data_IF_259432808676
#
_entry.id   IF_259432808676
#
_cell.length_a   1.000
_cell.length_b   1.000
_cell.length_c   1.000
_cell.angle_alpha   90.00
_cell.angle_beta   90.00
_cell.angle_gamma   90.00
#
_symmetry.space_group_name_H-M   'P 1'
#
loop_
_entity.id
_entity.type
_entity.pdbx_description
1 polymer ?
#
# COMPACT_ATOMS: atom_id res chain seq x y z
N UNK A 1 -5.21 -54.67 -18.43
CA UNK A 1 -5.98 -55.47 -18.32
C UNK A 1 -6.44 -55.56 -16.85
N UNK A 2 -7.96 -55.45 -16.70
CA UNK A 2 -9.13 -55.84 -17.14
C UNK A 2 -9.77 -54.23 -16.66
N UNK A 3 -11.40 -54.05 -17.49
CA UNK A 3 -12.32 -53.50 -17.02
C UNK A 3 -13.59 -54.17 -17.36
N UNK A 4 -14.32 -53.31 -16.79
CA UNK A 4 -16.02 -53.61 -16.80
C UNK A 4 -16.15 -54.44 -15.24
N UNK A 5 -17.82 -54.22 -14.48
CA UNK A 5 -18.85 -53.18 -15.10
C UNK A 5 -19.50 -52.90 -13.65
N UNK A 6 -19.92 -51.81 -13.46
CA UNK A 6 -21.41 -51.89 -12.71
C UNK A 6 -21.94 -50.30 -13.42
N UNK A 7 -23.40 -51.03 -13.58
CA UNK A 7 -23.84 -49.93 -14.63
C UNK A 7 -25.13 -49.53 -13.24
N UNK A 8 -25.10 -48.31 -13.87
CA UNK A 8 -26.54 -47.23 -14.13
C UNK A 8 -27.62 -47.71 -13.00
N UNK A 9 -27.87 -46.85 -11.85
CA UNK A 9 -29.04 -46.59 -11.78
C UNK A 9 -29.72 -44.69 -11.05
N UNK A 10 -30.24 -44.10 -11.87
CA UNK A 10 -30.36 -42.94 -11.62
C UNK A 10 -30.15 -42.28 -9.86
N UNK A 11 -29.78 -41.24 -9.93
CA UNK A 11 -30.12 -39.83 -9.60
C UNK A 11 -28.86 -39.17 -9.27
N UNK A 12 -28.39 -38.50 -10.66
CA UNK A 12 -27.19 -37.58 -10.24
C UNK A 12 -27.90 -36.40 -10.10
N UNK A 13 -27.88 -35.95 -8.85
CA UNK A 13 -28.50 -34.48 -8.73
C UNK A 13 -26.99 -33.58 -9.00
N UNK A 14 -26.88 -32.90 -10.05
CA UNK A 14 -26.13 -31.83 -10.44
C UNK A 14 -26.62 -30.68 -9.36
N UNK A 15 -25.56 -31.11 -8.44
CA UNK A 15 -25.13 -29.82 -7.97
C UNK A 15 -23.81 -29.21 -8.73
N UNK A 16 -23.92 -28.51 -9.69
CA UNK A 16 -23.35 -27.83 -10.54
C UNK A 16 -23.43 -26.72 -10.06
N UNK A 17 -22.26 -26.46 -8.89
CA UNK A 17 -22.03 -25.10 -7.96
C UNK A 17 -22.23 -23.98 -9.54
N UNK A 18 -23.37 -23.29 -10.09
CA UNK A 18 -23.25 -22.13 -10.81
C UNK A 18 -21.67 -21.11 -10.47
N UNK A 19 -20.79 -21.25 -10.60
CA UNK A 19 -19.38 -20.15 -10.58
C UNK A 19 -20.24 -19.55 -11.42
N UNK A 20 -21.08 -18.31 -11.02
CA UNK A 20 -21.38 -17.27 -11.96
C UNK A 20 -20.11 -16.96 -12.86
N UNK A 21 -19.60 -17.45 -14.20
CA UNK A 21 -19.04 -16.76 -15.32
C UNK A 21 -19.67 -15.13 -15.25
N UNK A 22 -18.75 -13.97 -14.72
CA UNK A 22 -18.70 -13.27 -14.27
C UNK A 22 -19.97 -12.45 -15.47
N UNK A 23 -21.37 -11.82 -15.49
CA UNK A 23 -22.68 -11.50 -15.91
C UNK A 23 -22.19 -10.47 -16.14
N UNK A 24 -21.95 -9.89 -17.91
CA UNK A 24 -21.97 -8.55 -18.13
C UNK A 24 -23.17 -7.99 -18.15
N UNK A 25 -23.06 -7.09 -17.47
CA UNK A 25 -24.19 -6.07 -17.03
C UNK A 25 -25.11 -6.07 -18.51
N UNK A 26 -26.71 -5.94 -18.58
CA UNK A 26 -27.37 -5.53 -19.65
C UNK A 26 -26.60 -4.48 -20.12
N UNK A 27 -27.49 -4.67 -21.57
CA UNK A 27 -27.17 -3.10 -22.30
C UNK A 27 -27.74 -2.06 -21.74
N UNK A 28 -28.70 -2.14 -20.94
CA UNK A 28 -29.52 -0.93 -20.42
C UNK A 28 -29.23 -0.56 -19.21
N UNK A 29 -28.34 -0.90 -19.01
CA UNK A 29 -27.48 -0.49 -17.79
C UNK A 29 -26.16 0.07 -17.60
N UNK A 30 -26.74 1.63 -18.15
CA UNK A 30 -25.65 2.70 -18.16
C UNK A 30 -25.13 3.06 -16.93
N UNK A 31 -23.65 3.12 -17.17
CA UNK A 31 -23.44 3.60 -15.56
C UNK A 31 -23.88 5.80 -15.74
N UNK A 32 -23.92 5.71 -14.52
CA UNK A 32 -24.19 7.15 -14.16
C UNK A 32 -23.12 7.89 -14.08
N UNK A 33 -22.61 8.80 -14.70
CA UNK A 33 -21.39 9.26 -14.65
C UNK A 33 -21.00 10.60 -13.74
N UNK A 34 -22.29 10.82 -13.02
CA UNK A 34 -22.89 11.98 -11.90
C UNK A 34 -22.75 11.43 -10.74
N UNK A 35 -22.97 10.11 -10.73
CA UNK A 35 -23.27 9.21 -9.14
C UNK A 35 -22.42 9.83 -8.14
N UNK A 36 -23.14 9.83 -6.63
CA UNK A 36 -21.63 10.75 -5.88
C UNK A 36 -20.87 9.81 -5.38
N UNK A 37 -19.78 10.08 -5.22
CA UNK A 37 -18.95 9.26 -4.91
C UNK A 37 -18.86 9.51 -3.26
N UNK A 38 -18.92 7.54 -3.36
CA UNK A 38 -18.63 7.37 -1.88
C UNK A 38 -17.59 7.47 -1.19
N UNK A 39 -16.53 6.53 -1.96
CA UNK A 39 -15.12 6.60 -1.18
C UNK A 39 -14.71 7.02 -2.99
N UNK A 40 -13.81 7.91 -2.77
CA UNK A 40 -12.91 7.78 -4.14
C UNK A 40 -11.61 7.88 -4.29
N UNK A 41 -10.77 8.28 -3.02
CA UNK A 41 -9.65 7.91 -2.88
C UNK A 41 -9.02 7.03 -1.27
N UNK A 42 -7.49 6.88 -1.63
CA UNK A 42 -6.84 5.98 -0.38
C UNK A 42 -7.59 6.71 0.95
N UNK A 43 -7.71 5.61 1.66
CA UNK A 43 -8.40 5.73 3.17
C UNK A 43 -9.82 6.74 3.12
N UNK A 44 -10.25 6.69 2.03
CA UNK A 44 -11.45 7.59 2.10
C UNK A 44 -11.57 9.08 1.65
N UNK A 45 -10.33 9.82 2.00
CA UNK A 45 -9.87 11.19 2.27
C UNK A 45 -8.96 11.52 2.02
N UNK A 46 -8.53 12.95 2.45
CA UNK A 46 -7.09 13.30 1.90
C UNK A 46 -5.86 13.06 3.32
N UNK A 47 -6.61 13.17 4.35
CA UNK A 47 -6.23 12.66 5.61
C UNK A 47 -5.76 11.21 5.51
N UNK A 48 -6.36 10.16 4.65
CA UNK A 48 -5.79 9.05 5.01
C UNK A 48 -6.38 8.29 6.35
N UNK A 49 -7.16 8.94 7.05
CA UNK A 49 -7.64 8.10 8.13
C UNK A 49 -8.72 6.65 8.33
N UNK A 50 -8.98 6.87 6.38
CA UNK A 50 -9.71 4.93 6.28
C UNK A 50 -11.45 5.20 7.54
N UNK A 51 -11.53 6.42 7.54
CA UNK A 51 -13.03 6.58 8.28
C UNK A 51 -14.14 6.71 7.50
N UNK A 52 -15.13 6.22 7.60
CA UNK A 52 -16.37 6.61 7.39
C UNK A 52 -17.09 6.48 8.50
N UNK A 53 -18.35 7.84 8.19
CA UNK A 53 -19.14 7.92 9.93
C UNK A 53 -20.28 7.25 9.45
N UNK A 54 -21.05 6.67 10.18
CA UNK A 54 -22.42 6.14 10.45
C UNK A 54 -23.11 6.62 9.18
N UNK A 55 -23.19 7.88 9.06
CA UNK A 55 -24.08 8.93 8.57
C UNK A 55 -23.74 8.59 7.05
N UNK A 56 -22.41 8.85 6.54
CA UNK A 56 -21.88 8.26 5.37
C UNK A 56 -22.15 7.15 5.26
N UNK A 57 -21.42 5.96 5.63
CA UNK A 57 -21.91 4.50 5.36
C UNK A 57 -23.42 4.19 5.03
N UNK A 58 -24.38 4.84 6.35
CA UNK A 58 -25.36 4.35 6.20
C UNK A 58 -25.58 3.09 7.37
N UNK A 59 -24.86 2.58 7.56
CA UNK A 59 -24.51 1.64 8.64
C UNK A 59 -23.49 2.16 10.21
N UNK A 60 -24.59 1.64 11.31
CA UNK A 60 -24.09 1.40 12.57
C UNK A 60 -23.66 0.43 13.31
N UNK A 61 -22.89 0.40 14.58
CA UNK A 61 -22.46 -0.33 14.79
C UNK A 61 -23.56 -1.60 15.40
N UNK A 62 -24.83 -0.97 16.27
CA UNK A 62 -25.88 -1.86 16.12
C UNK A 62 -25.97 -2.45 14.67
N UNK A 63 -26.17 -1.92 13.55
CA UNK A 63 -26.25 -3.19 12.21
C UNK A 63 -25.20 -4.43 12.01
N UNK A 64 -24.13 -4.14 12.63
CA UNK A 64 -23.28 -5.22 12.02
C UNK A 64 -23.80 -6.80 12.47
N UNK A 65 -24.49 -6.93 13.73
CA UNK A 65 -24.55 -8.50 13.79
C UNK A 65 -25.75 -8.54 12.89
N UNK A 66 -26.32 -7.89 12.46
CA UNK A 66 -27.36 -8.30 10.98
C UNK A 66 -26.99 -7.86 9.36
N UNK A 67 -25.90 -7.31 9.11
CA UNK A 67 -25.09 -7.80 8.31
C UNK A 67 -25.59 -8.89 7.50
N UNK A 68 -25.90 -8.97 6.03
CA UNK A 68 -26.05 -10.48 5.16
C UNK A 68 -24.99 -9.97 4.04
N UNK A 69 -24.56 -10.81 3.32
CA UNK A 69 -23.80 -11.00 2.00
C UNK A 69 -25.09 -10.38 1.25
N UNK A 70 -24.31 -9.27 0.46
CA UNK A 70 -25.87 -9.22 -0.75
C UNK A 70 -25.16 -9.67 -2.08
N UNK A 71 -23.72 -9.19 -2.55
CA UNK A 71 -23.50 -10.64 -3.46
C UNK A 71 -22.04 -10.37 -3.50
N UNK A 72 -21.57 -11.31 -3.99
CA UNK A 72 -19.72 -11.49 -4.29
C UNK A 72 -19.33 -12.01 -5.82
N UNK A 73 -18.06 -11.12 -6.10
CA UNK A 73 -17.66 -11.14 -7.02
C UNK A 73 -15.85 -11.91 -6.84
N UNK A 74 -15.67 -12.98 -8.00
CA UNK A 74 -14.93 -13.33 -8.19
C UNK A 74 -13.80 -13.02 -8.95
N UNK A 75 -12.59 -12.51 -8.45
CA UNK A 75 -11.71 -11.85 -8.77
C UNK A 75 -10.20 -12.51 -9.30
N UNK A 76 -9.99 -12.79 -10.49
CA UNK A 76 -9.05 -14.20 -10.42
C UNK A 76 -7.56 -13.85 -10.59
N UNK A 77 -6.90 -14.92 -9.63
CA UNK A 77 -5.32 -14.61 -9.20
C UNK A 77 -4.46 -14.58 -10.05
N UNK A 78 -3.50 -13.52 -9.99
CA UNK A 78 -2.30 -13.89 -11.04
C UNK A 78 -1.67 -15.29 -11.56
N UNK A 79 -1.59 -15.82 -10.18
CA UNK A 79 -1.09 -17.15 -10.23
C UNK A 79 -1.86 -18.21 -9.40
N UNK A 80 -2.76 -19.76 -10.26
CA UNK A 80 -3.09 -20.64 -9.99
C UNK A 80 -2.74 -20.76 -8.59
N UNK A 81 -3.56 -21.22 -7.33
CA UNK A 81 -3.66 -21.60 -6.00
C UNK A 81 -3.46 -20.10 -5.52
N UNK A 82 -2.71 -18.85 -6.09
CA UNK A 82 -3.07 -17.54 -4.69
C UNK A 82 -4.38 -17.03 -4.48
N UNK A 83 -4.51 -16.34 -3.29
CA UNK A 83 -5.50 -15.35 -3.03
C UNK A 83 -4.94 -14.14 -2.63
N UNK A 84 -4.68 -13.31 -3.15
CA UNK A 84 -3.94 -12.12 -3.23
C UNK A 84 -4.75 -10.79 -3.62
N UNK A 85 -5.23 -10.00 -2.62
CA UNK A 85 -5.87 -8.83 -3.57
C UNK A 85 -5.62 -7.42 -2.95
N UNK A 86 -5.19 -6.50 -2.86
CA UNK A 86 -4.19 -5.55 -2.67
C UNK A 86 -5.14 -4.16 -2.83
N UNK A 87 -5.75 -3.87 -4.01
CA UNK A 87 -6.37 -2.89 -4.30
C UNK A 87 -7.60 -2.65 -3.58
N UNK A 88 -7.83 -1.31 -3.20
CA UNK A 88 -8.75 -0.72 -2.43
C UNK A 88 -9.81 -0.02 -3.92
N UNK A 89 -10.93 -0.59 -3.62
CA UNK A 89 -11.80 -0.21 -4.16
C UNK A 89 -11.94 1.38 -4.74
N UNK A 90 -12.02 1.47 -5.51
CA UNK A 90 -13.24 2.98 -5.85
C UNK A 90 -14.58 3.04 -5.92
N UNK A 91 -15.40 3.61 -5.02
CA UNK A 91 -16.95 3.06 -4.89
C UNK A 91 -17.69 4.38 -5.01
N UNK A 92 -18.76 4.45 -6.06
CA UNK A 92 -19.52 5.69 -6.13
C UNK A 92 -21.13 4.76 -5.62
N UNK A 93 -22.54 5.55 -5.49
CA UNK A 93 -23.57 4.65 -5.56
C UNK A 93 -24.12 4.34 -6.64
N UNK A 94 -23.31 4.31 -8.04
CA UNK A 94 -23.76 3.43 -9.05
C UNK A 94 -22.80 2.25 -9.49
N UNK A 95 -21.64 2.51 -9.34
CA UNK A 95 -20.32 1.88 -10.07
C UNK A 95 -19.31 1.40 -8.72
N UNK A 96 -18.95 0.13 -8.48
CA UNK A 96 -17.30 0.03 -7.95
C UNK A 96 -16.69 -0.08 -8.97
N UNK A 97 -15.36 0.14 -8.37
CA UNK A 97 -13.92 0.21 -9.56
C UNK A 97 -13.18 -0.24 -8.67
N UNK A 98 -12.32 -2.16 -9.19
CA UNK A 98 -11.58 -2.39 -8.39
C UNK A 98 -10.36 -3.05 -9.34
N UNK A 99 -9.29 -2.92 -8.57
CA UNK A 99 -7.90 -3.67 -9.63
C UNK A 99 -7.97 -4.76 -8.94
N UNK A 100 -7.73 -5.90 -9.77
CA UNK A 100 -7.10 -7.46 -9.57
C UNK A 100 -5.54 -7.40 -9.77
N UNK A 101 -4.90 -8.52 -8.81
CA UNK A 101 -3.86 -8.77 -9.34
C UNK A 101 -3.06 -9.69 -10.67
N UNK A 102 -4.29 -10.03 -11.13
CA UNK A 102 -4.13 -10.68 -12.70
C UNK A 102 -4.01 -9.25 -13.76
N UNK A 103 -3.78 -7.96 -13.41
CA UNK A 103 -3.65 -6.72 -14.36
C UNK A 103 -5.16 -6.76 -14.65
N UNK A 104 -6.22 -7.20 -14.40
CA UNK A 104 -7.56 -6.59 -14.70
C UNK A 104 -8.27 -5.90 -13.52
N UNK A 105 -8.80 -4.15 -14.46
CA UNK A 105 -9.47 -3.35 -13.62
C UNK A 105 -11.19 -3.85 -13.78
N UNK A 106 -11.84 -3.61 -13.15
CA UNK A 106 -13.53 -3.91 -13.19
C UNK A 106 -14.30 -2.79 -12.87
N UNK A 107 -14.85 -2.64 -13.83
CA UNK A 107 -16.42 -1.88 -13.08
C UNK A 107 -17.63 -2.37 -12.82
N UNK A 108 -17.77 -2.47 -11.98
CA UNK A 108 -18.72 -3.44 -11.28
C UNK A 108 -20.12 -2.80 -11.39
N UNK A 109 -21.42 -2.70 -11.38
CA UNK A 109 -22.75 -2.68 -11.18
C UNK A 109 -22.75 -2.00 -9.13
N UNK A 110 -22.63 -1.50 -8.53
CA UNK A 110 -23.00 -1.55 -7.24
C UNK A 110 -24.15 -2.48 -6.40
N UNK A 111 -25.38 -2.53 -7.23
CA UNK A 111 -26.57 -3.38 -6.54
C UNK A 111 -26.51 -4.78 -7.11
N UNK A 112 -26.23 -4.88 -8.16
CA UNK A 112 -26.02 -6.27 -8.58
C UNK A 112 -24.67 -7.28 -8.69
N UNK A 113 -23.80 -6.11 -8.77
CA UNK A 113 -22.18 -6.98 -9.04
C UNK A 113 -21.76 -7.61 -10.38
N UNK A 114 -22.64 -6.86 -11.55
CA UNK A 114 -22.52 -7.00 -12.67
C UNK A 114 -21.32 -6.63 -13.59
N UNK A 115 -20.66 -6.84 -14.10
CA UNK A 115 -19.43 -6.52 -14.64
C UNK A 115 -19.74 -5.26 -15.96
N UNK A 116 -19.78 -4.03 -15.95
CA UNK A 116 -19.93 -2.74 -16.53
C UNK A 116 -19.21 -2.92 -18.07
N UNK A 117 -17.56 -2.75 -17.36
CA UNK A 117 -16.39 -3.24 -18.34
C UNK A 117 -15.59 -3.41 -17.50
N UNK A 118 -14.34 -4.15 -18.74
CA UNK A 118 -12.86 -4.20 -17.92
C UNK A 118 -12.08 -3.64 -18.58
N UNK A 119 -10.87 -3.22 -18.25
CA UNK A 119 -9.56 -2.87 -18.81
C UNK A 119 -8.83 -3.91 -18.27
N UNK A 120 -7.89 -4.19 -19.53
CA UNK A 120 -6.42 -5.35 -19.21
C UNK A 120 -5.47 -4.24 -19.22
N UNK A 121 -4.57 -4.25 -18.57
CA UNK A 121 -3.38 -3.73 -17.98
C UNK A 121 -2.27 -5.03 -18.16
N UNK A 122 -1.19 -4.44 -18.80
CA UNK A 122 0.23 -5.63 -19.16
C UNK A 122 0.36 -6.11 -17.61
N UNK A 123 0.44 -5.25 -16.62
CA UNK A 123 1.38 -5.90 -15.61
C UNK A 123 -0.19 -5.96 -14.74
N UNK A 124 0.46 -6.04 -13.34
CA UNK A 124 -0.24 -6.46 -11.70
C UNK A 124 -0.98 -4.64 -11.68
N UNK A 125 -2.13 -4.29 -11.48
CA UNK A 125 -2.65 -3.16 -10.33
C UNK A 125 -2.56 -3.46 -9.18
N UNK A 126 -1.76 -3.30 -8.59
CA UNK A 126 -1.56 -3.21 -7.28
C UNK A 126 -2.13 -1.70 -6.22
N UNK A 127 -2.13 -1.15 -7.04
CA UNK A 127 -2.74 -0.03 -6.20
C UNK A 127 -4.11 0.10 -5.40
N UNK A 128 -4.36 0.87 -4.71
CA UNK A 128 -5.76 1.59 -4.84
C UNK A 128 -6.12 2.14 -5.77
N UNK A 129 -7.55 2.19 -6.51
CA UNK A 129 -8.06 2.91 -7.19
C UNK A 129 -8.82 4.75 -7.11
N UNK A 130 -7.99 5.18 -7.89
CA UNK A 130 -8.30 6.32 -7.19
C UNK A 130 -9.59 7.35 -8.72
N UNK A 131 -10.66 8.08 -8.11
CA UNK A 131 -11.50 8.57 -8.82
C UNK A 131 -11.29 10.02 -8.55
N UNK A 132 -11.48 10.66 -9.83
CA UNK A 132 -11.62 11.87 -9.93
C UNK A 132 -13.19 12.42 -9.51
N UNK A 133 -13.43 13.93 -9.45
CA UNK A 133 -14.41 14.47 -9.13
C UNK A 133 -14.52 15.79 -10.10
N UNK A 134 -14.18 15.66 -11.29
CA UNK A 134 -13.63 16.81 -12.24
C UNK A 134 -15.00 17.33 -12.87
N UNK A 135 -15.70 18.83 -12.84
CA UNK A 135 -16.69 18.86 -12.56
C UNK A 135 -17.39 19.19 -14.02
N UNK A 136 -18.13 18.57 -14.44
CA UNK A 136 -19.85 18.83 -15.70
C UNK A 136 -18.78 18.64 -16.87
N UNK A 137 -17.86 19.20 -17.28
CA UNK A 137 -16.99 19.69 -18.72
C UNK A 137 -16.49 18.11 -19.14
N UNK A 138 -15.76 17.50 -18.39
CA UNK A 138 -15.11 16.15 -18.92
C UNK A 138 -15.54 14.88 -18.18
N UNK A 139 -15.46 13.76 -18.89
CA UNK A 139 -15.99 12.37 -17.48
C UNK A 139 -15.24 12.28 -16.49
N UNK A 140 -15.27 11.76 -15.51
CA UNK A 140 -14.22 11.44 -14.79
C UNK A 140 -13.45 9.95 -15.41
N UNK A 141 -12.22 10.61 -14.63
CA UNK A 141 -11.48 10.06 -14.18
C UNK A 141 -10.51 8.42 -13.20
N UNK A 142 -10.63 7.77 -13.80
CA UNK A 142 -9.33 6.51 -12.81
C UNK A 142 -8.21 6.58 -13.04
N UNK A 143 -7.59 6.84 -11.89
CA UNK A 143 -6.23 6.73 -11.76
C UNK A 143 -5.97 5.71 -11.12
N UNK A 144 -4.49 4.61 -11.16
CA UNK A 144 -3.71 3.50 -10.66
C UNK A 144 -2.26 3.38 -11.02
N UNK A 145 -1.32 2.67 -10.01
CA UNK A 145 -0.07 2.67 -10.50
C UNK A 145 0.12 1.04 -10.66
N UNK A 146 0.94 0.82 -11.24
CA UNK A 146 1.32 -0.78 -11.66
C UNK A 146 3.24 -1.21 -11.01
N UNK A 147 3.09 -2.43 -11.24
CA UNK A 147 4.37 -3.17 -10.95
C UNK A 147 5.64 -2.84 -11.68
N UNK A 148 5.36 -1.58 -12.84
CA UNK A 148 6.46 -1.66 -14.00
C UNK A 148 7.00 0.09 -13.82
N UNK A 149 5.96 0.55 -12.37
CA UNK A 149 6.07 2.57 -11.86
C UNK A 149 5.43 3.14 -13.31
N UNK A 150 4.21 2.53 -13.58
CA UNK A 150 3.90 3.13 -14.61
C UNK A 150 2.55 3.68 -13.75
N UNK A 151 1.91 4.98 -13.85
CA UNK A 151 0.42 5.77 -13.58
C UNK A 151 -0.39 5.49 -14.59
N UNK A 152 -1.33 4.66 -14.61
CA UNK A 152 -2.11 5.18 -16.10
C UNK A 152 -3.71 5.74 -15.33
N UNK A 153 -4.19 6.50 -16.41
CA UNK A 153 -5.49 7.03 -16.09
C UNK A 153 -6.32 6.10 -17.09
N UNK A 154 -7.85 6.26 -16.80
CA UNK A 154 -8.61 5.73 -17.68
C UNK A 154 -10.19 6.63 -17.55
N UNK A 155 -10.80 6.71 -18.64
CA UNK A 155 -12.10 7.37 -18.69
C UNK A 155 -12.77 6.20 -17.79
N UNK A 156 -13.33 7.12 -16.87
CA UNK A 156 -14.09 6.14 -15.11
C UNK A 156 -15.93 5.67 -16.35
N UNK A 157 -16.08 6.15 -17.05
CA UNK A 157 -17.35 5.52 -18.32
C UNK A 157 -17.54 4.79 -19.05
N UNK A 158 -16.60 4.69 -19.64
CA UNK A 158 -16.26 3.55 -20.72
C UNK A 158 -14.82 2.73 -20.68
N UNK A 159 -13.53 2.92 -19.41
CA UNK A 159 -12.51 2.12 -19.23
C UNK A 159 -11.89 2.21 -20.40
N UNK A 160 -11.50 3.24 -21.34
CA UNK A 160 -10.56 3.54 -22.45
C UNK A 160 -9.57 4.51 -21.61
N UNK A 161 -8.30 4.12 -21.77
CA UNK A 161 -7.20 4.76 -21.65
C UNK A 161 -7.01 5.71 -21.91
N UNK A 162 -7.02 6.95 -21.27
CA UNK A 162 -6.70 8.62 -21.43
C UNK A 162 -5.37 8.45 -21.63
N UNK A 163 -4.41 8.13 -20.92
CA UNK A 163 -3.14 8.52 -20.49
C UNK A 163 -2.37 7.36 -19.81
N UNK A 164 -1.39 7.22 -19.96
CA UNK A 164 -0.17 6.50 -18.78
C UNK A 164 1.20 7.38 -18.42
N UNK A 165 2.32 7.44 -17.76
CA UNK A 165 3.15 7.61 -17.41
C UNK A 165 4.19 6.82 -16.40
N UNK A 166 5.01 6.44 -17.34
CA UNK A 166 6.54 6.14 -16.50
C UNK A 166 6.89 7.06 -15.30
N UNK A 167 7.02 6.70 -14.23
CA UNK A 167 7.28 7.67 -13.33
C UNK A 167 8.73 7.95 -12.92
N UNK A 168 9.37 6.86 -13.28
CA UNK A 168 11.15 7.30 -12.97
C UNK A 168 12.01 5.72 -13.66
N UNK A 169 13.11 6.41 -14.55
CA UNK A 169 13.61 5.38 -15.63
C UNK A 169 14.24 4.26 -15.06
N UNK A 170 14.51 4.26 -13.84
CA UNK A 170 15.05 3.35 -13.14
C UNK A 170 14.51 1.51 -13.20
N UNK A 171 15.02 0.85 -14.19
CA UNK A 171 14.13 -0.44 -14.39
C UNK A 171 13.55 -1.34 -13.49
N UNK A 172 13.68 -1.05 -12.09
CA UNK A 172 13.15 -1.47 -10.77
C UNK A 172 12.13 -0.56 -10.48
N UNK A 173 12.04 0.81 -11.07
CA UNK A 173 10.95 1.07 -10.32
C UNK A 173 9.76 0.55 -10.26
N UNK A 174 8.92 0.84 -9.04
CA UNK A 174 7.17 0.55 -8.94
C UNK A 174 6.28 1.66 -8.38
N UNK A 175 5.09 1.51 -8.63
CA UNK A 175 3.75 2.32 -7.78
C UNK A 175 3.58 1.06 -7.01
N UNK A 176 3.49 1.45 -5.70
CA UNK A 176 2.77 0.11 -4.88
C UNK A 176 1.99 0.85 -3.87
N UNK A 177 1.97 2.63 -3.67
CA UNK A 177 1.35 3.23 -2.95
C UNK A 177 0.04 3.88 -4.31
N UNK A 178 -1.37 3.64 -3.18
CA UNK A 178 -2.20 4.87 -4.35
C UNK A 178 -1.51 5.93 -4.25
N UNK A 179 -1.86 6.74 -5.76
CA UNK A 179 -1.63 8.07 -5.46
C UNK A 179 -3.08 8.80 -5.16
N UNK A 180 -2.26 9.83 -4.47
CA UNK A 180 -3.48 10.97 -4.15
C UNK A 180 -4.01 11.84 -4.68
N UNK A 181 -5.32 12.50 -4.79
CA UNK A 181 -5.80 13.27 -5.95
C UNK A 181 -5.98 14.68 -5.18
N UNK A 182 -5.73 15.75 -5.38
CA UNK A 182 -6.04 17.02 -4.81
C UNK A 182 -5.89 18.21 -6.19
N UNK A 183 -6.81 18.21 -5.92
CA UNK A 183 -7.15 20.16 -7.25
C UNK A 183 -6.47 19.89 -8.70
N UNK A 184 -6.94 18.26 -9.62
CA UNK A 184 -6.50 17.91 -10.77
C UNK A 184 -5.11 17.73 -10.73
N UNK A 185 -4.25 17.19 -9.48
CA UNK A 185 -3.23 16.93 -8.88
C UNK A 185 -3.24 15.97 -8.51
N UNK A 186 -2.18 14.54 -9.12
CA UNK A 186 -1.58 13.54 -8.97
C UNK A 186 -0.38 13.37 -8.15
N UNK A 187 -0.51 12.92 -6.31
CA UNK A 187 0.85 12.49 -5.34
C UNK A 187 1.02 11.62 -5.68
N UNK A 188 1.98 10.97 -6.35
CA UNK A 188 2.52 9.95 -6.53
C UNK A 188 4.01 9.38 -5.86
N UNK A 189 3.69 8.05 -4.79
CA UNK A 189 4.97 7.49 -4.46
C UNK A 189 5.72 6.94 -5.39
N UNK A 190 6.72 6.43 -5.20
CA UNK A 190 7.49 5.84 -5.97
C UNK A 190 8.38 4.81 -5.18
N UNK A 191 8.23 3.79 -5.47
CA UNK A 191 8.97 2.33 -4.94
C UNK A 191 9.76 1.58 -5.57
N UNK A 192 10.37 0.41 -5.18
CA UNK A 192 11.33 -0.39 -6.46
C UNK A 192 11.63 -1.72 -5.79
N UNK A 193 11.78 -2.73 -7.05
CA UNK A 193 11.99 -4.03 -6.57
C UNK A 193 13.31 -4.32 -6.32
N UNK A 194 14.19 -3.17 -6.44
CA UNK A 194 15.79 -3.22 -6.41
C UNK A 194 16.11 -3.89 -4.94
N UNK A 195 14.97 -3.93 -4.65
CA UNK A 195 15.76 -4.27 -2.94
C UNK A 195 15.72 -6.16 -2.87
N UNK A 196 14.79 -6.54 -3.83
CA UNK A 196 15.11 -8.37 -4.47
C UNK A 196 16.00 -8.14 -5.29
N UNK A 197 16.57 -7.35 -6.71
CA UNK A 197 17.25 -7.57 -7.32
C UNK A 197 18.58 -7.68 -6.69
N UNK A 198 19.21 -7.02 -5.98
CA UNK A 198 20.13 -6.54 -4.68
C UNK A 198 21.04 -8.24 -4.51
N UNK A 199 19.91 -9.06 -4.61
CA UNK A 199 20.23 -10.45 -3.87
C UNK A 199 21.07 -11.48 -5.28
N UNK A 200 21.18 -10.82 -6.56
CA UNK A 200 22.32 -11.00 -7.09
C UNK A 200 23.30 -10.98 -7.13
N UNK A 201 24.65 -11.47 -7.00
CA UNK A 201 25.52 -11.10 -6.31
C UNK A 201 26.52 -10.50 -7.61
N UNK A 202 26.03 -10.71 -8.84
CA UNK A 202 26.63 -10.07 -10.08
C UNK A 202 25.77 -8.58 -10.74
N UNK A 203 25.04 -8.40 -9.70
CA UNK A 203 24.45 -7.10 -10.06
C UNK A 203 24.88 -5.98 -9.39
N UNK A 204 25.01 -4.32 -10.29
CA UNK A 204 25.64 -3.46 -9.69
C UNK A 204 24.91 -2.91 -8.97
N UNK A 205 24.64 -3.29 -7.54
CA UNK A 205 23.80 -2.73 -6.59
C UNK A 205 24.39 -1.41 -5.76
N UNK A 206 23.60 -0.33 -5.19
CA UNK A 206 21.56 0.08 -5.92
C UNK A 206 22.36 1.03 -6.44
N UNK A 207 21.34 1.59 -7.26
CA UNK A 207 21.19 3.11 -8.06
C UNK A 207 19.36 3.52 -7.76
N UNK A 208 18.88 2.64 -7.25
CA UNK A 208 17.10 3.30 -7.20
C UNK A 208 17.54 4.37 -5.92
N UNK A 209 16.16 5.51 -6.09
CA UNK A 209 16.07 6.53 -5.23
C UNK A 209 14.76 6.43 -4.98
N UNK A 210 13.79 6.51 -3.58
CA UNK A 210 12.99 6.62 -3.64
C UNK A 210 12.29 8.20 -4.27
N UNK A 211 11.06 8.68 -4.14
CA UNK A 211 10.62 9.65 -4.35
C UNK A 211 8.67 9.68 -4.50
N UNK A 212 8.60 11.28 -4.39
CA UNK A 212 7.39 11.31 -4.74
C UNK A 212 7.45 12.46 -6.08
N UNK A 213 6.55 12.22 -6.71
CA UNK A 213 6.29 13.02 -7.39
C UNK A 213 4.63 14.17 -7.74
N UNK A 214 4.74 14.86 -8.41
CA UNK A 214 3.46 15.48 -9.07
C UNK A 214 2.98 15.58 -10.17
N UNK A 215 2.07 15.66 -10.82
CA UNK A 215 1.63 14.87 -12.26
C UNK A 215 0.24 15.63 -12.35
N UNK A 216 -0.15 16.34 -13.26
CA UNK A 216 -1.02 16.82 -13.56
C UNK A 216 -2.09 16.21 -13.96
N UNK A 217 -3.25 15.71 -13.57
CA UNK A 217 -4.09 14.29 -13.37
C UNK A 217 -4.88 14.26 -15.08
N UNK A 218 -4.91 15.46 -15.64
CA UNK A 218 -5.31 15.49 -16.95
C UNK A 218 -4.57 15.01 -18.42
N UNK A 219 -3.56 15.19 -17.92
CA UNK A 219 -2.08 15.11 -19.22
C UNK A 219 -1.20 14.09 -18.74
N UNK A 220 -0.75 13.90 -17.15
CA UNK A 220 -0.08 12.76 -17.10
C UNK A 220 1.32 13.92 -16.84
N UNK A 221 1.49 14.72 -17.13
CA UNK A 221 2.50 15.58 -16.70
C UNK A 221 2.77 15.39 -15.81
N UNK A 222 4.64 15.46 -15.17
CA UNK A 222 5.22 15.56 -13.99
C UNK A 222 5.46 17.26 -14.27
N UNK A 223 4.67 17.25 -13.28
CA UNK A 223 5.31 18.80 -12.36
C UNK A 223 6.14 18.94 -11.73
N UNK A 224 6.66 18.25 -10.83
CA UNK A 224 7.90 17.85 -10.20
C UNK A 224 8.29 16.73 -9.52
N UNK A 225 9.42 16.24 -9.47
CA UNK A 225 9.78 15.52 -8.37
C UNK A 225 10.67 15.16 -7.54
N UNK A 226 10.36 14.81 -6.27
CA UNK A 226 11.54 14.67 -5.18
C UNK A 226 11.70 13.63 -4.58
N UNK A 227 13.29 13.40 -4.54
CA UNK A 227 13.54 12.58 -4.37
C UNK A 227 13.98 12.35 -2.40
N UNK A 228 13.94 11.01 -2.12
CA UNK A 228 14.12 10.59 -0.23
C UNK A 228 15.52 10.53 -0.14
N UNK A 229 16.80 10.77 -1.42
CA UNK A 229 17.77 10.46 -0.93
C UNK A 229 18.57 11.00 -2.01
N UNK A 230 20.01 11.58 -1.71
CA UNK A 230 21.18 12.01 -2.63
C UNK A 230 21.24 10.89 -3.97
N UNK A 231 21.67 11.46 -4.44
CA UNK A 231 22.21 10.49 -5.82
C UNK A 231 23.35 9.64 -5.87
N UNK A 232 23.25 8.46 -5.62
CA UNK A 232 24.11 7.40 -5.05
C UNK A 232 25.24 7.66 -5.98
N UNK A 233 26.56 7.24 -5.38
CA UNK A 233 27.68 7.70 -5.40
C UNK A 233 28.89 6.29 -5.49
N UNK A 234 30.21 6.01 -6.07
CA UNK A 234 30.82 4.51 -6.17
C UNK A 234 31.00 4.63 -4.82
N UNK A 235 30.16 3.61 -4.25
CA UNK A 235 30.72 3.11 -2.74
C UNK A 235 32.51 2.18 -2.71
N UNK A 236 32.17 1.08 -3.26
CA UNK A 236 33.25 0.53 -3.41
C UNK A 236 32.81 -0.97 -4.25
N UNK A 237 33.42 -2.22 -4.31
CA UNK A 237 33.41 -3.72 -4.83
C UNK A 237 32.80 -4.50 -3.90
N UNK A 238 31.84 -5.48 -4.21
CA UNK A 238 31.55 -6.42 -3.33
C UNK A 238 32.67 -7.03 -3.31
N UNK A 239 32.51 -8.76 -2.78
CA UNK A 239 33.68 -9.54 -2.60
C UNK A 239 33.87 -10.90 -3.85
N UNK A 240 33.02 -10.11 -5.07
CA UNK A 240 33.40 -10.73 -6.28
C UNK A 240 33.54 -9.83 -7.02
N UNK A 241 33.85 -8.83 -7.25
CA UNK A 241 34.69 -7.42 -7.57
C UNK A 241 33.36 -7.04 -8.61
N UNK A 242 32.20 -6.93 -7.69
CA UNK A 242 31.32 -5.88 -8.45
C UNK A 242 31.37 -4.38 -7.65
N UNK A 243 31.20 -3.40 -8.81
CA UNK A 243 30.88 -2.13 -8.56
C UNK A 243 29.75 -1.83 -7.76
N UNK A 244 29.75 -1.36 -6.28
CA UNK A 244 28.82 -1.29 -5.79
C UNK A 244 28.44 0.48 -5.29
N UNK A 245 26.81 0.91 -5.45
CA UNK A 245 26.74 2.29 -5.23
C UNK A 245 25.91 2.76 -4.16
N UNK A 246 26.04 3.93 -3.24
CA UNK A 246 25.02 4.31 -2.30
C UNK A 246 25.55 6.13 -2.14
N UNK A 247 24.37 6.72 -1.05
CA UNK A 247 23.23 6.06 -0.77
C UNK A 247 21.91 5.90 -1.65
N UNK A 248 21.28 4.04 -1.94
CA UNK A 248 20.21 3.75 -2.67
C UNK A 248 19.04 3.68 -2.16
N UNK A 249 17.76 3.41 -2.32
CA UNK A 249 16.64 2.89 -1.26
C UNK A 249 15.88 3.78 -0.96
N UNK A 250 15.40 3.56 0.04
CA UNK A 250 14.81 4.73 0.65
C UNK A 250 13.48 4.81 -0.28
N UNK A 251 12.78 3.92 -0.52
CA UNK A 251 11.61 4.34 -1.40
C UNK A 251 10.32 4.95 -1.04
N UNK A 252 9.38 4.79 -1.22
CA UNK A 252 8.48 5.55 -0.77
C UNK A 252 7.48 5.12 -1.34
N UNK A 253 6.65 3.40 -0.40
CA UNK A 253 5.68 3.13 -0.99
C UNK A 253 4.42 2.88 0.27
N UNK A 254 4.22 3.97 0.59
CA UNK A 254 2.81 4.29 1.00
C UNK A 254 1.93 5.67 0.51
N UNK A 255 0.84 6.15 0.47
CA UNK A 255 0.41 6.96 -0.18
C UNK A 255 0.58 8.12 0.94
N UNK A 256 0.37 9.57 0.62
CA UNK A 256 0.89 10.60 1.09
C UNK A 256 -0.89 11.56 1.45
N UNK A 257 -0.71 11.41 2.60
CA UNK A 257 -1.63 12.32 3.62
C UNK A 257 -1.16 14.04 2.66
N UNK A 258 -2.34 14.71 2.89
CA UNK A 258 -2.45 15.99 2.49
C UNK A 258 -3.10 17.12 3.51
N UNK A 259 -2.31 17.82 3.94
CA UNK A 259 -2.47 19.15 4.93
C UNK A 259 -2.54 19.88 3.63
N UNK A 260 -4.23 20.74 3.89
CA UNK A 260 -4.69 21.61 3.02
C UNK A 260 -4.27 23.19 3.42
N UNK A 261 -3.88 22.99 5.29
CA UNK A 261 -3.66 24.43 6.11
C UNK A 261 -2.31 24.82 6.17
N UNK A 262 -1.54 23.82 5.80
CA UNK A 262 0.10 24.02 5.35
C UNK A 262 0.63 23.86 4.08
N UNK A 263 -0.10 23.52 3.05
CA UNK A 263 0.01 23.37 2.26
C UNK A 263 1.36 21.76 1.95
N UNK A 264 0.90 21.32 2.23
CA UNK A 264 2.13 20.16 2.32
C UNK A 264 1.24 19.05 2.25
N UNK A 265 2.18 17.57 1.92
CA UNK A 265 2.22 16.23 2.08
C UNK A 265 2.96 15.74 2.88
N UNK A 266 2.65 14.45 3.23
CA UNK A 266 3.41 13.31 4.26
C UNK A 266 3.49 12.12 3.68
N UNK A 267 4.90 11.42 3.78
CA UNK A 267 5.12 10.34 3.40
C UNK A 267 6.00 9.86 4.54
N UNK A 268 5.91 8.44 4.66
CA UNK A 268 6.84 7.90 5.00
C UNK A 268 8.01 7.23 4.17
N UNK A 269 9.15 7.32 4.67
CA UNK A 269 10.14 6.19 3.77
C UNK A 269 10.64 5.19 4.09
N UNK A 270 11.17 3.99 2.87
CA UNK A 270 12.00 2.99 3.75
C UNK A 270 13.20 2.94 3.61
N UNK A 271 13.59 1.89 3.99
CA UNK A 271 15.06 1.75 4.18
C UNK A 271 16.18 1.86 2.95
N UNK A 272 17.26 1.97 3.49
CA UNK A 272 18.45 2.59 2.44
C UNK A 272 18.90 0.92 1.84
N UNK A 273 18.68 0.45 0.54
CA UNK A 273 19.12 -0.44 0.17
C UNK A 273 20.70 -0.88 0.13
N UNK A 274 21.57 0.27 -0.11
CA UNK A 274 23.05 0.23 0.20
C UNK A 274 23.56 1.00 1.31
N UNK A 275 25.05 0.88 1.45
CA UNK A 275 25.68 2.04 2.41
C UNK A 275 26.00 3.09 1.73
N UNK A 276 26.06 4.71 2.01
CA UNK A 276 25.80 4.37 3.82
C UNK A 276 24.33 4.79 3.79
N UNK A 277 23.64 4.44 5.01
CA UNK A 277 22.29 4.85 5.13
C UNK A 277 22.33 6.28 5.45
N UNK A 278 21.14 7.26 4.96
CA UNK A 278 21.25 8.40 4.22
C UNK A 278 20.04 8.99 5.60
N UNK A 279 19.92 10.29 5.82
CA UNK A 279 19.30 10.83 6.69
C UNK A 279 17.76 10.84 6.56
N UNK A 280 17.30 10.92 5.08
CA UNK A 280 16.25 9.87 4.02
C UNK A 280 15.10 9.22 4.47
N UNK A 281 16.34 7.63 4.50
CA UNK A 281 15.70 6.59 5.43
C UNK A 281 14.78 6.59 6.34
N UNK A 282 13.90 5.67 6.65
CA UNK A 282 12.95 5.32 7.60
C UNK A 282 12.65 6.63 8.11
N UNK A 283 12.63 7.07 7.52
CA UNK A 283 12.34 9.14 8.09
C UNK A 283 10.37 9.26 7.64
N UNK A 284 10.04 10.38 8.08
CA UNK A 284 8.86 11.09 7.58
C UNK A 284 8.98 12.57 6.57
N UNK A 285 8.85 12.82 5.61
CA UNK A 285 8.91 13.56 5.37
C UNK A 285 7.86 14.46 4.70
N UNK A 286 8.12 15.66 5.28
CA UNK A 286 7.06 16.94 4.60
C UNK A 286 7.93 17.48 3.10
N UNK A 287 6.21 17.65 1.94
CA UNK A 287 7.13 18.60 1.07
C UNK A 287 6.02 19.37 1.02
N UNK A 288 6.25 20.69 0.37
CA UNK A 288 5.47 21.62 -0.14
C UNK A 288 4.46 20.65 -1.40
N UNK A 289 3.05 21.15 -1.34
CA UNK A 289 2.66 20.91 -2.38
C UNK A 289 2.80 21.58 -3.86
N UNK A 290 3.12 22.71 -4.30
CA UNK A 290 3.66 23.41 -5.23
C UNK A 290 4.89 23.37 -5.87
N UNK A 291 5.85 23.45 -5.14
CA UNK A 291 7.49 23.56 -4.95
C UNK A 291 8.24 22.06 -5.23
N UNK A 292 7.50 20.78 -4.18
CA UNK A 292 7.98 19.42 -3.88
C UNK A 292 9.10 19.73 -2.60
N UNK A 293 9.46 21.32 -2.44
CA UNK A 293 10.37 21.65 -1.35
C UNK A 293 9.95 20.88 -0.35
N UNK A 294 11.07 19.68 -0.03
CA UNK A 294 11.37 19.06 1.47
C UNK A 294 10.97 20.30 2.73
N UNK A 295 10.04 20.28 3.29
CA UNK A 295 9.44 21.49 4.43
C UNK A 295 10.79 20.97 5.47
N UNK A 296 10.42 19.94 5.56
CA UNK A 296 10.88 19.16 7.06
C UNK A 296 11.33 17.52 6.96
N UNK A 297 12.49 16.58 7.55
CA UNK A 297 12.53 15.62 7.50
C UNK A 297 12.73 15.28 9.34
N UNK A 298 12.28 14.73 9.24
CA UNK A 298 11.83 13.69 10.43
C UNK A 298 12.65 12.04 10.46
N UNK A 299 13.99 11.59 10.37
CA UNK A 299 14.32 10.32 10.41
C UNK A 299 14.08 9.56 11.70
N UNK A 300 13.49 8.73 12.04
CA UNK A 300 12.85 7.08 12.69
C UNK A 300 13.76 6.72 13.35
N UNK A 301 14.16 5.45 12.93
CA UNK A 301 15.34 4.72 12.43
C UNK A 301 16.59 5.35 11.66
N UNK A 302 17.82 5.88 11.90
CA UNK A 302 19.10 5.83 11.87
C UNK A 302 19.96 4.33 11.38
N UNK A 303 20.74 4.88 10.59
CA UNK A 303 21.49 3.29 10.43
C UNK A 303 21.21 2.04 9.82
N UNK A 304 19.49 2.44 9.21
CA UNK A 304 19.09 0.84 8.75
C UNK A 304 19.70 1.09 7.24
N UNK A 305 20.38 0.12 6.73
CA UNK A 305 20.55 -0.04 5.29
C UNK A 305 19.98 -1.55 5.27
N UNK A 306 19.67 -2.18 4.52
CA UNK A 306 19.09 -3.58 4.20
C UNK A 306 18.86 -3.28 2.68
N UNK A 307 18.57 -5.19 2.57
CA UNK A 307 18.83 -5.56 0.94
C UNK A 307 18.42 -7.34 1.26
N UNK A 308 17.66 -7.72 0.26
CA UNK A 308 17.35 -9.62 0.50
C UNK A 308 18.93 -10.04 0.61
N UNK A 309 19.94 -9.43 0.13
CA UNK A 309 21.33 -9.94 0.21
C UNK A 309 21.49 -10.52 1.19
N UNK A 310 21.17 -9.57 2.46
CA UNK A 310 21.30 -9.54 3.95
C UNK A 310 21.12 -11.22 4.33
N UNK A 311 19.84 -11.59 3.46
CA UNK A 311 19.29 -12.98 4.41
C UNK A 311 19.87 -14.02 3.57
N UNK A 312 20.83 -14.15 2.46
CA UNK A 312 21.43 -14.84 2.43
C UNK A 312 22.61 -15.06 2.08
N UNK A 313 23.33 -16.57 2.65
CA UNK A 313 24.83 -17.03 2.77
C UNK A 313 25.74 -16.16 1.88
N UNK A 314 26.90 -15.74 2.96
CA UNK A 314 27.66 -14.91 2.11
C UNK A 314 27.66 -13.57 1.96
N UNK A 315 26.31 -13.10 1.76
CA UNK A 315 25.30 -11.43 1.87
C UNK A 315 26.23 -10.83 1.34
N UNK A 316 27.04 -11.28 0.05
CA UNK A 316 27.55 -10.07 -1.36
C UNK A 316 26.94 -9.17 -1.17
N UNK A 317 25.85 -8.77 -1.59
CA UNK A 317 25.87 -7.24 -1.63
C UNK A 317 24.85 -6.42 -0.29
N UNK A 318 24.73 -7.36 0.98
CA UNK A 318 24.44 -6.88 2.10
C UNK A 318 24.75 -5.72 2.41
N UNK A 319 24.69 -4.51 2.49
CA UNK A 319 25.25 -2.96 2.87
C UNK A 319 25.80 -3.29 4.61
N UNK A 320 26.49 -2.77 4.88
CA UNK A 320 27.57 -2.73 5.97
C UNK A 320 27.27 -2.58 7.44
N UNK A 321 26.15 -1.69 7.34
CA UNK A 321 24.97 -1.50 8.29
C UNK A 321 24.15 -2.84 8.54
N UNK A 322 23.77 -3.36 7.80
CA UNK A 322 23.15 -5.47 7.56
C UNK A 322 22.38 -4.73 9.05
N UNK A 323 20.99 -4.02 8.16
CA UNK A 323 20.02 -3.15 9.09
C UNK A 323 18.86 -4.22 9.42
N UNK A 324 17.64 -3.59 9.77
CA UNK A 324 16.64 -4.44 10.64
C UNK A 324 14.93 -4.17 9.18
N UNK A 325 14.94 -3.59 7.91
CA UNK A 325 14.37 -2.88 7.29
C UNK A 325 13.05 -2.42 8.31
N UNK A 326 13.19 -1.44 8.95
CA UNK A 326 12.68 -0.78 9.63
C UNK A 326 11.45 0.63 9.25
N UNK A 327 11.27 0.14 7.74
CA UNK A 327 10.26 1.47 6.85
C UNK A 327 9.05 1.85 7.64
N UNK A 328 9.23 3.31 7.49
CA UNK A 328 7.74 3.94 7.66
C UNK A 328 6.87 3.29 6.90
N UNK A 329 6.20 2.06 6.86
CA UNK A 329 5.66 1.33 5.65
C UNK A 329 3.94 2.08 5.67
N UNK A 330 3.38 1.77 7.18
CA UNK A 330 2.14 2.70 6.72
C UNK A 330 1.91 3.74 6.34
N UNK A 331 0.78 4.17 5.77
CA UNK A 331 0.11 5.53 5.26
C UNK A 331 0.07 6.32 6.28
N UNK A 332 0.97 7.56 6.07
CA UNK A 332 0.50 8.41 7.21
C UNK A 332 -1.18 8.88 7.34
N UNK A 333 -1.30 9.65 8.26
CA UNK A 333 -3.01 9.94 8.67
C UNK A 333 -2.62 11.28 9.46
N UNK A 334 -2.67 12.64 8.80
CA UNK A 334 -3.42 13.57 9.28
C UNK A 334 -4.62 13.46 10.06
N UNK A 335 -4.53 13.87 11.76
CA UNK A 335 -5.09 13.43 12.64
C UNK A 335 -5.47 15.14 13.13
N UNK A 336 -6.78 15.51 13.66
CA UNK A 336 -7.14 16.84 14.17
C UNK A 336 -7.50 16.09 15.28
N UNK A 337 -6.95 16.88 16.35
CA UNK A 337 -8.15 16.91 18.02
C UNK A 337 -8.71 18.01 18.15
N UNK A 338 -8.88 17.48 19.16
CA UNK A 338 -10.33 18.44 20.02
C UNK A 338 -10.03 19.57 20.03
N UNK A 339 -8.65 19.88 20.40
CA UNK A 339 -8.32 21.15 20.79
C UNK A 339 -7.54 21.73 20.40
N UNK A 340 -7.96 21.76 18.70
CA UNK A 340 -7.75 22.19 17.24
C UNK A 340 -6.14 21.95 16.85
N UNK A 341 -5.31 20.75 17.65
CA UNK A 341 -4.03 20.57 17.18
C UNK A 341 -4.26 19.40 16.33
N UNK A 342 -3.05 19.62 15.37
CA UNK A 342 -2.90 18.67 14.75
C UNK A 342 -1.55 17.71 14.64
N UNK A 343 -1.64 16.11 14.11
CA UNK A 343 -0.78 15.43 14.39
C UNK A 343 -0.55 14.60 12.87
N UNK A 344 0.56 14.28 12.87
CA UNK A 344 0.57 13.47 11.35
C UNK A 344 1.29 11.86 12.26
N UNK A 345 0.05 11.16 12.28
CA UNK A 345 0.46 10.00 13.03
C UNK A 345 1.20 8.97 11.56
N UNK A 346 2.05 7.57 12.18
CA UNK A 346 2.62 7.23 11.02
C UNK A 346 2.91 5.72 11.91
N UNK A 347 3.00 4.67 11.07
CA UNK A 347 3.15 3.67 11.74
C UNK A 347 4.79 2.83 10.88
N UNK A 348 4.87 1.98 11.84
CA UNK A 348 6.15 1.66 11.40
C UNK A 348 6.56 0.33 11.37
N UNK A 349 7.44 -0.66 10.45
CA UNK A 349 7.73 -2.16 10.53
C UNK A 349 8.60 -2.45 11.91
N UNK A 350 8.90 -1.11 12.65
CA UNK A 350 9.21 -1.90 14.26
C UNK A 350 8.33 -2.32 15.41
N UNK A 351 6.73 -2.08 14.56
CA UNK A 351 5.82 -2.42 15.80
C UNK A 351 5.42 -0.99 16.83
N UNK A 352 6.10 0.10 15.99
CA UNK A 352 5.83 1.45 16.76
C UNK A 352 5.17 2.29 16.00
N UNK A 353 4.35 2.99 16.67
CA UNK A 353 2.95 4.14 16.30
C UNK A 353 3.47 5.47 16.75
N UNK A 354 4.19 6.37 15.52
CA UNK A 354 4.34 7.57 16.12
C UNK A 354 3.59 8.73 15.84
N UNK A 355 3.82 9.70 16.89
CA UNK A 355 2.83 11.03 16.41
C UNK A 355 3.94 12.07 16.56
N UNK A 356 3.46 13.21 15.49
CA UNK A 356 4.23 14.20 15.04
C UNK A 356 3.53 15.39 14.86
N UNK A 357 4.36 16.31 15.54
CA UNK A 357 3.65 17.59 15.61
C UNK A 357 4.01 18.54 13.98
N UNK A 358 3.09 18.85 13.24
CA UNK A 358 3.92 19.37 11.79
C UNK A 358 3.78 20.71 11.82
N UNK A 359 3.45 21.63 12.80
CA UNK A 359 3.68 22.81 13.29
C UNK A 359 4.93 23.17 13.62
N UNK A 360 5.83 22.03 14.85
CA UNK A 360 7.01 21.80 15.00
C UNK A 360 7.75 21.09 14.22
N UNK A 361 7.75 21.51 12.95
CA UNK A 361 8.95 20.66 12.22
C UNK A 361 8.84 18.84 12.44
N UNK A 362 7.50 18.26 12.73
CA UNK A 362 7.54 16.79 13.10
C UNK A 362 8.28 16.40 14.08
N UNK A 363 8.33 17.26 15.11
CA UNK A 363 9.11 17.24 16.48
C UNK A 363 7.98 16.09 17.04
N UNK A 364 8.79 15.17 17.56
CA UNK A 364 7.74 13.99 18.23
C UNK A 364 7.24 14.31 19.36
N UNK A 365 5.68 14.04 19.24
CA UNK A 365 4.58 14.13 20.20
C UNK A 365 4.79 13.06 21.40
N UNK A 366 4.49 11.82 20.87
CA UNK A 366 4.46 10.54 21.61
C UNK A 366 5.29 9.51 20.47
N UNK A 367 5.72 8.03 21.16
CA UNK A 367 5.85 6.68 20.26
C UNK A 367 5.31 5.93 21.34
N UNK A 368 4.76 4.81 20.40
CA UNK A 368 4.61 4.20 21.07
C UNK A 368 4.02 2.39 20.19
N UNK A 369 5.10 1.52 21.40
CA UNK A 369 5.37 0.28 20.59
C UNK A 369 4.28 -1.03 21.14
N UNK A 370 3.82 -1.66 20.13
CA UNK A 370 2.35 -2.20 20.10
C UNK A 370 3.17 -4.10 19.76
N UNK A 371 4.57 -4.16 19.18
CA UNK A 371 4.93 -5.55 18.93
C UNK A 371 6.11 -5.21 18.45
N UNK A 372 7.41 -6.28 18.24
CA UNK A 372 8.18 -6.41 17.78
C UNK A 372 8.99 -5.40 16.47
N UNK A 373 8.11 -5.94 15.67
CA UNK A 373 8.43 -5.81 14.33
C UNK A 373 9.46 -6.48 13.61
N UNK A 374 9.96 -6.29 12.32
CA UNK A 374 10.78 -6.85 11.84
C UNK A 374 10.71 -6.57 10.05
N UNK A 375 11.57 -6.61 9.50
CA UNK A 375 11.04 -6.64 7.62
C UNK A 375 9.85 -7.19 6.58
N UNK A 376 9.32 -8.33 7.67
CA UNK A 376 7.81 -8.21 7.00
C UNK A 376 6.91 -8.15 7.79
N UNK A 377 7.04 -7.79 8.90
CA UNK A 377 6.30 -7.35 10.29
C UNK A 377 6.01 -5.58 10.96
N UNK A 378 5.64 -5.78 12.05
CA UNK A 378 5.05 -4.55 12.98
C UNK A 378 3.47 -3.60 12.05
N UNK A 379 3.97 -2.57 11.92
CA UNK A 379 2.68 -1.79 11.04
C UNK A 379 3.15 -1.96 9.56
N UNK A 380 3.12 -2.94 8.61
CA UNK A 380 3.91 -2.59 7.62
C UNK A 380 2.49 -2.04 6.43
N UNK A 381 1.26 -2.69 6.28
CA UNK A 381 0.82 -1.91 5.38
C UNK A 381 -0.83 -0.77 5.43
N UNK A 382 -0.85 -0.48 6.68
CA UNK A 382 -2.20 0.49 6.76
C UNK A 382 -2.28 0.98 8.52
N UNK A 383 -2.54 1.94 8.48
CA UNK A 383 -3.38 2.46 9.62
C UNK A 383 -4.73 2.83 9.44
N UNK A 384 -5.68 2.82 10.50
CA UNK A 384 -7.09 3.47 10.38
C UNK A 384 -6.53 4.58 11.74
N UNK A 385 -7.73 5.22 11.38
CA UNK A 385 -8.17 6.36 12.55
C UNK A 385 -9.94 6.89 12.62
N UNK A 386 -9.97 6.55 13.93
CA UNK A 386 -11.69 8.06 14.00
C UNK A 386 -11.96 8.78 14.73
N UNK A 387 -12.97 9.18 15.19
CA UNK A 387 -12.90 10.35 15.92
C UNK A 387 -12.19 10.05 17.50
N UNK A 388 -11.85 9.33 17.75
CA UNK A 388 -11.76 8.53 19.05
C UNK A 388 -10.26 8.11 19.18
N UNK A 389 -9.92 7.15 18.03
CA UNK A 389 -8.92 6.20 18.02
C UNK A 389 -7.78 6.42 17.23
N UNK A 390 -6.71 5.64 17.22
CA UNK A 390 -5.79 5.63 16.14
C UNK A 390 -6.08 4.03 16.67
N UNK A 391 -6.04 3.03 14.71
CA UNK A 391 -5.71 1.83 15.15
C UNK A 391 -4.94 1.40 14.23
N UNK A 392 -4.37 0.31 14.77
CA UNK A 392 -2.93 -0.31 14.59
C UNK A 392 -2.88 -1.70 14.56
N UNK A 393 -2.87 -2.30 13.30
CA UNK A 393 -2.70 -3.45 12.97
C UNK A 393 -1.27 -3.68 12.86
N UNK A 394 -0.88 -4.98 14.01
CA UNK A 394 0.82 -5.13 14.02
C UNK A 394 0.86 -6.36 13.31
N UNK A 395 1.39 -7.01 12.97
CA UNK A 395 2.17 -8.36 12.73
C UNK A 395 3.31 -8.63 12.80
N UNK A 396 3.73 -9.93 13.18
CA UNK A 396 5.31 -10.04 13.60
C UNK A 396 5.58 -11.49 12.77
N UNK A 397 5.08 -11.59 11.43
CA UNK A 397 5.70 -12.06 10.64
C UNK A 397 6.92 -12.38 10.35
N UNK A 398 7.31 -13.71 10.59
CA UNK A 398 9.03 -14.16 10.22
C UNK A 398 9.10 -14.77 8.71
N UNK A 399 9.95 -14.35 7.78
CA UNK A 399 10.47 -14.03 7.30
C UNK A 399 11.37 -15.56 6.79
N UNK A 400 10.29 -16.67 6.43
CA UNK A 400 10.84 -18.15 6.41
C UNK A 400 10.87 -18.61 5.30
N UNK A 401 12.11 -19.07 4.13
CA UNK A 401 11.86 -19.65 2.94
C UNK A 401 12.74 -20.61 2.83
N UNK A 402 12.44 -22.02 2.76
CA UNK A 402 13.67 -22.93 2.90
C UNK A 402 14.64 -23.21 3.84
N UNK A 403 14.36 -22.41 5.01
CA UNK A 403 15.57 -22.61 5.79
C UNK A 403 17.06 -21.60 5.13
N UNK A 404 17.23 -21.20 4.42
CA UNK A 404 18.06 -20.81 3.71
C UNK A 404 18.13 -19.39 4.23
N UNK A 405 17.13 -18.39 4.27
CA UNK A 405 16.97 -17.25 5.00
C UNK A 405 17.34 -17.11 6.56
N UNK A 406 18.05 -16.49 7.07
CA UNK A 406 18.47 -15.85 8.40
C UNK A 406 17.98 -14.24 8.30
N UNK A 407 16.95 -13.91 8.15
CA UNK A 407 16.65 -12.46 8.74
C UNK A 407 17.12 -12.17 9.68
N UNK A 408 17.70 -10.82 9.94
CA UNK A 408 18.06 -10.24 11.83
C UNK A 408 16.83 -9.96 12.09
N UNK A 409 16.59 -9.71 13.14
CA UNK A 409 15.25 -9.43 13.80
C UNK A 409 15.70 -8.48 15.05
N UNK A 410 14.45 -7.44 15.16
CA UNK A 410 14.80 -6.66 15.89
C UNK A 410 14.22 -7.46 17.43
N UNK A 411 15.09 -6.62 18.42
CA UNK A 411 14.89 -7.40 19.76
C UNK A 411 13.18 -7.10 20.35
N UNK A 412 12.82 -8.12 21.32
CA UNK A 412 11.09 -8.07 21.44
C UNK A 412 10.39 -9.09 21.71
N UNK A 413 9.52 -9.25 22.26
CA UNK A 413 8.20 -10.51 21.77
C UNK A 413 7.37 -9.49 20.71
N UNK A 414 7.26 -11.07 19.84
CA UNK A 414 5.43 -10.96 19.04
C UNK A 414 4.75 -10.72 20.24
N UNK A 415 3.72 -9.77 19.06
CA UNK A 415 2.44 -9.07 19.51
C UNK A 415 1.75 -9.40 18.33
N UNK A 416 0.98 -10.22 17.61
CA UNK A 416 0.10 -10.07 16.74
C UNK A 416 -0.85 -9.51 17.19
N UNK A 417 -1.69 -8.21 17.03
CA UNK A 417 -2.94 -7.67 17.30
C UNK A 417 -3.70 -6.43 16.57
N UNK A 418 -4.58 -6.21 16.60
CA UNK A 418 -5.06 -5.20 16.80
C UNK A 418 -5.55 -4.14 17.76
N UNK A 419 -4.54 -2.90 17.41
CA UNK A 419 -4.34 -2.05 18.92
C UNK A 419 -5.16 -1.03 18.56
N UNK A 420 -5.87 -0.29 19.40
CA UNK A 420 -6.67 1.32 19.69
C UNK A 420 -5.77 1.80 20.59
N UNK A 421 -5.31 3.22 20.25
CA UNK A 421 -4.26 4.17 20.65
C UNK A 421 -5.48 5.58 21.00
N UNK A 422 -5.28 5.81 21.83
CA UNK A 422 -5.36 7.49 22.46
C UNK A 422 -4.65 7.92 21.49
N UNK A 423 -5.20 9.28 20.77
CA UNK A 423 -4.51 10.16 19.53
C UNK A 423 -3.98 11.19 20.25
N UNK A 424 -3.84 11.46 21.52
CA UNK A 424 -3.08 12.58 22.40
C UNK A 424 -2.41 12.01 22.81
N UNK A 425 -2.21 10.93 23.36
CA UNK A 425 -0.95 9.96 24.49
C UNK A 425 0.03 9.30 24.13
N UNK A 426 -0.72 8.29 22.88
CA UNK A 426 -0.18 7.12 22.53
C UNK A 426 -0.65 5.94 23.07
N UNK A 427 -1.31 5.82 24.03
CA UNK A 427 -1.23 4.96 25.62
C UNK A 427 -2.51 4.04 24.66
N UNK A 428 -2.34 2.70 24.44
CA UNK A 428 -3.39 1.64 24.04
C UNK A 428 -4.66 1.53 24.89
N UNK A 429 -5.88 1.84 24.69
CA UNK A 429 -6.38 1.78 25.03
C UNK A 429 -7.30 0.14 24.98
N UNK A 430 -7.22 -0.05 23.93
CA UNK A 430 -7.74 -1.99 24.10
C UNK A 430 -6.80 -2.66 22.69
N UNK A 431 -6.78 -3.92 23.14
CA UNK A 431 -6.00 -4.61 22.19
C UNK A 431 -6.93 -6.01 21.94
N UNK A 432 -6.71 -6.18 21.10
CA UNK A 432 -7.60 -7.35 20.24
C UNK A 432 -6.29 -8.42 19.44
N UNK A 433 -6.22 -9.14 20.05
CA UNK A 433 -5.20 -10.75 20.04
C UNK A 433 -5.96 -11.83 19.68
N UNK A 434 -6.14 -12.24 17.64
CA UNK A 434 -6.90 -13.38 17.71
C UNK A 434 -6.10 -14.94 18.14
N UNK A 435 -6.93 -15.95 18.69
CA UNK A 435 -6.54 -17.32 18.65
C UNK A 435 -6.33 -18.13 17.93
N UNK A 436 -5.45 -18.13 17.27
CA UNK A 436 -5.60 -19.03 15.88
C UNK A 436 -5.36 -20.24 16.55
N UNK A 437 -5.72 -21.56 15.95
CA UNK A 437 -5.94 -23.00 16.14
C UNK A 437 -5.80 -23.66 14.73
N UNK A 438 -4.80 -23.73 14.61
CA UNK A 438 -4.40 -24.24 13.30
C UNK A 438 -4.33 -25.51 13.71
N UNK A 439 -4.14 -26.67 12.72
CA UNK A 439 -4.62 -27.78 12.85
C UNK A 439 -2.94 -28.72 12.87
N UNK A 440 -2.44 -27.62 12.07
CA UNK A 440 -0.79 -28.12 12.11
C UNK A 440 -0.15 -26.82 12.35
N UNK A 441 1.01 -27.29 13.62
CA UNK A 441 1.62 -26.00 13.77
C UNK A 441 2.88 -25.36 13.09
N UNK A 442 2.75 -26.05 11.66
CA UNK A 442 3.49 -25.63 11.26
C UNK A 442 3.15 -24.49 10.01
N UNK A 443 2.06 -25.15 9.93
CA UNK A 443 1.05 -24.09 8.82
C UNK A 443 0.60 -22.88 9.56
N UNK A 444 1.08 -22.58 10.97
CA UNK A 444 0.55 -21.58 11.70
C UNK A 444 1.64 -20.37 11.72
N UNK A 445 1.60 -19.35 10.77
CA UNK A 445 2.26 -18.01 11.09
C UNK A 445 1.40 -17.20 11.87
N UNK A 446 2.22 -16.62 13.25
CA UNK A 446 1.31 -16.39 13.87
C UNK A 446 1.39 -14.51 13.38
N UNK A 447 0.83 -14.22 12.18
CA UNK A 447 0.45 -13.06 11.75
C UNK A 447 -0.63 -12.79 11.06
N UNK A 448 -1.37 -11.58 11.24
CA UNK A 448 -2.85 -10.72 10.96
C UNK A 448 -2.73 -10.88 9.28
#
# INVERSE_FOLDING_TARGET
MSYKKCLFSSFCFLFFSQVLLAESCPENNSLQPKSKILAGLWGANLNNNRFQSSDNAGISAADVPRLKLKWAYYLPPRFPGTSELRSQPAVTEDTLYVGAQGGILYALDSETGCTRWTYKNDVQVRTGIILSDFDGKSSRMLFFGDDEGIVTALNASTGEKLWHREMDSHPNAMITAAPTLYKDQLYVSVSSLEVITAMNPLYNCCTFRGSVARVDARTGEIVWQTYSTPKPEKTGENKVGVQMWGPSGAPVWNTPSIDIKRNALYVGTGENYSTPASKGSDSILAMDLDSGKVLWEKQLTKGDAWNMSCTLPGRLNCPKENGFDLDVGANTILYHLNDGSDLVIAGQKSGIVWALDPDNNGKVVWESKVGRGGALGGIHWGLGSDERYIYAPNSDYELSLLNIIEARRPPGEKSPSLNALDPKTGKVVWKYTEKFSCSNPDDCDDGF
#
